data_IF_530159071468
#
_entry.id   IF_530159071468
#
_cell.length_a   1.000
_cell.length_b   1.000
_cell.length_c   1.000
_cell.angle_alpha   90.00
_cell.angle_beta   90.00
_cell.angle_gamma   90.00
#
_symmetry.space_group_name_H-M   'P 1'
#
loop_
_entity.id
_entity.type
_entity.pdbx_description
1 polymer ?
#
# COMPACT_ATOMS: atom_id res chain seq x y z
N UNK A 1 -5.03 -16.33 23.52
CA UNK A 1 -3.95 -15.69 23.03
C UNK A 1 -3.05 -15.11 21.53
N UNK A 2 -2.73 -14.04 21.38
CA UNK A 2 -2.57 -13.81 19.85
C UNK A 2 -1.22 -13.48 19.43
N UNK A 3 -1.04 -14.72 18.94
CA UNK A 3 0.57 -14.84 17.95
C UNK A 3 1.17 -14.53 17.63
N UNK A 4 1.96 -14.70 16.91
CA UNK A 4 2.96 -14.10 15.84
C UNK A 4 2.18 -14.72 14.30
N UNK A 5 1.61 -15.97 14.69
CA UNK A 5 1.50 -16.58 13.33
C UNK A 5 0.04 -15.76 13.11
N UNK A 6 -1.23 -14.75 14.21
CA UNK A 6 -2.11 -14.59 13.30
C UNK A 6 -1.96 -13.42 12.91
N UNK A 7 -1.01 -12.89 13.25
CA UNK A 7 -0.63 -11.37 12.64
C UNK A 7 -0.17 -11.45 11.59
N UNK A 8 0.69 -12.42 11.42
CA UNK A 8 1.46 -12.65 9.72
C UNK A 8 0.38 -13.15 8.94
N UNK A 9 -0.70 -14.04 9.27
CA UNK A 9 -1.85 -14.59 8.83
C UNK A 9 -2.49 -13.15 8.50
N UNK A 10 -2.85 -12.51 9.36
CA UNK A 10 -3.45 -11.09 8.78
C UNK A 10 -2.99 -10.33 7.48
N UNK A 11 -1.59 -10.02 8.05
CA UNK A 11 -0.90 -9.76 6.85
C UNK A 11 -1.04 -10.25 5.08
N UNK A 12 -0.86 -11.74 5.07
CA UNK A 12 -1.17 -12.54 4.29
C UNK A 12 -2.40 -12.10 3.57
N UNK A 13 -3.53 -12.65 4.30
CA UNK A 13 -4.40 -11.82 3.76
C UNK A 13 -4.64 -10.31 3.33
N UNK A 14 -4.22 -9.23 3.86
CA UNK A 14 -4.36 -8.25 3.56
C UNK A 14 -3.45 -7.76 2.19
N UNK A 15 -2.09 -8.25 2.35
CA UNK A 15 -1.65 -8.51 0.84
C UNK A 15 -2.07 -9.29 0.12
N UNK A 16 -2.75 -10.27 -0.21
CA UNK A 16 -3.52 -10.68 -1.30
C UNK A 16 -4.55 -9.99 -1.53
N UNK A 17 -5.26 -9.35 -0.64
CA UNK A 17 -6.49 -8.24 -1.54
C UNK A 17 -6.08 -7.22 -1.80
N UNK A 18 -4.38 -6.57 -1.60
CA UNK A 18 -4.43 -5.55 -1.95
C UNK A 18 -3.82 -6.26 -3.58
N UNK A 19 -3.02 -7.29 -3.56
CA UNK A 19 -2.20 -7.46 -5.21
C UNK A 19 -3.93 -7.96 -5.55
N UNK A 20 -4.59 -8.78 -5.15
CA UNK A 20 -5.71 -8.79 -5.94
C UNK A 20 -6.32 -7.26 -6.67
N UNK A 21 -6.98 -6.49 -6.11
CA UNK A 21 -7.25 -4.82 -6.04
C UNK A 21 -6.09 -4.14 -6.78
N UNK A 22 -5.14 -3.95 -7.14
CA UNK A 22 -4.16 -3.95 -8.00
C UNK A 22 -3.97 -4.66 -9.54
N UNK A 23 -4.48 -5.28 -9.74
CA UNK A 23 -4.50 -6.03 -10.67
C UNK A 23 -5.57 -6.40 -11.74
N UNK A 24 -6.43 -6.29 -10.83
CA UNK A 24 -8.30 -5.83 -11.25
C UNK A 24 -8.68 -4.52 -11.33
N UNK A 25 -8.22 -3.69 -10.48
CA UNK A 25 -8.53 -2.25 -10.94
C UNK A 25 -8.43 -1.40 -12.23
N UNK A 26 -9.12 -0.98 -12.96
CA UNK A 26 -8.84 0.04 -14.12
C UNK A 26 -8.75 1.48 -13.59
N UNK A 27 -9.26 1.59 -12.53
CA UNK A 27 -9.87 3.14 -11.82
C UNK A 27 -8.24 3.55 -11.08
N UNK A 28 -7.34 4.65 -11.40
CA UNK A 28 -6.39 4.81 -10.70
C UNK A 28 -6.25 4.95 -9.87
N UNK A 29 -7.43 5.34 -9.01
CA UNK A 29 -7.72 6.07 -7.76
C UNK A 29 -7.57 4.43 -6.60
N UNK A 30 -8.31 3.81 -7.47
CA UNK A 30 -8.09 1.68 -6.96
C UNK A 30 -6.94 1.16 -6.75
N UNK A 31 -6.40 1.43 -7.80
CA UNK A 31 -4.90 1.20 -7.97
C UNK A 31 -4.14 1.66 -6.42
N UNK A 32 -4.19 2.91 -6.64
CA UNK A 32 -3.63 3.35 -5.93
C UNK A 32 -3.70 3.14 -3.98
N UNK A 33 -5.23 3.04 -3.38
CA UNK A 33 -5.78 2.63 -2.32
C UNK A 33 -5.27 0.79 -2.20
N UNK A 34 -4.84 0.03 -3.44
CA UNK A 34 -4.85 -1.35 -2.89
C UNK A 34 -3.49 -1.23 -3.33
N UNK A 35 -2.12 -0.62 -3.30
CA UNK A 35 -0.88 0.07 -3.04
C UNK A 35 -0.73 0.03 -1.54
N UNK A 36 -1.31 1.10 -1.49
CA UNK A 36 -1.71 1.69 0.47
C UNK A 36 -2.25 -0.05 1.49
N UNK A 37 -2.93 -1.17 0.48
CA UNK A 37 -3.43 -1.59 1.67
C UNK A 37 -1.81 -2.70 1.80
N UNK A 38 -1.11 -3.11 0.65
CA UNK A 38 0.19 -3.82 0.27
C UNK A 38 1.18 -3.08 1.63
N UNK A 39 1.35 -1.83 1.37
CA UNK A 39 2.03 -1.29 2.34
C UNK A 39 1.81 -1.68 3.87
N UNK A 40 0.57 -1.35 4.26
CA UNK A 40 -0.38 -1.62 5.10
C UNK A 40 -0.03 -3.12 5.68
N UNK A 41 -0.35 -3.98 5.13
CA UNK A 41 0.73 -5.79 5.25
C UNK A 41 2.33 -5.49 5.87
N UNK A 42 2.88 -4.91 5.25
CA UNK A 42 4.11 -4.82 5.53
C UNK A 42 4.25 -4.46 6.74
N UNK A 43 3.74 -3.22 6.95
CA UNK A 43 3.91 -2.68 8.55
C UNK A 43 3.17 -3.27 9.20
N UNK A 44 1.95 -4.07 9.29
CA UNK A 44 1.60 -5.26 10.43
C UNK A 44 2.85 -6.12 10.88
N UNK A 45 3.34 -6.95 9.55
CA UNK A 45 4.46 -7.66 9.70
C UNK A 45 5.47 -6.87 10.31
N UNK A 46 5.98 -5.67 10.20
CA UNK A 46 7.05 -5.45 11.17
C UNK A 46 6.90 -4.92 12.72
N UNK A 47 5.73 -4.37 12.78
CA UNK A 47 5.52 -4.07 14.47
C UNK A 47 5.53 -5.74 14.91
N UNK A 48 4.53 -6.10 14.19
CA UNK A 48 4.56 -8.02 14.93
C UNK A 48 5.50 -8.83 15.29
N UNK A 49 7.09 -8.64 14.07
CA UNK A 49 7.72 -9.01 14.05
C UNK A 49 8.91 -8.84 15.56
N UNK A 50 8.85 -7.15 15.33
CA UNK A 50 9.56 -6.27 16.69
C UNK A 50 8.85 -6.89 17.76
N UNK A 51 7.58 -6.96 18.16
CA UNK A 51 7.02 -6.95 19.55
C UNK A 51 7.58 -8.84 19.99
N UNK A 52 7.40 -10.03 18.41
CA UNK A 52 7.47 -11.01 19.34
C UNK A 52 8.82 -11.82 19.54
N UNK A 53 9.83 -10.65 18.55
CA UNK A 53 11.18 -11.27 18.34
C UNK A 53 12.10 -10.66 19.29
N UNK A 54 11.21 -9.88 20.32
CA UNK A 54 11.87 -8.97 21.36
C UNK A 54 13.05 -8.30 21.43
N UNK A 55 13.34 -7.61 20.29
CA UNK A 55 13.94 -6.11 20.08
C UNK A 55 13.66 -5.33 20.65
N UNK A 56 14.73 -5.08 22.33
CA UNK A 56 14.01 -4.21 22.94
C UNK A 56 13.98 -2.45 22.50
N UNK A 57 14.87 -2.28 21.20
CA UNK A 57 14.68 -1.06 20.60
C UNK A 57 13.74 -0.48 19.78
N UNK A 58 12.67 -1.30 19.40
CA UNK A 58 11.36 -0.87 18.98
C UNK A 58 12.11 -0.29 17.09
N UNK A 59 12.99 -1.30 17.04
CA UNK A 59 12.96 -0.84 15.28
C UNK A 59 12.42 -1.09 14.77
N UNK A 60 11.66 -2.56 14.61
CA UNK A 60 11.02 -2.79 13.36
C UNK A 60 9.37 -1.57 13.65
N UNK A 61 9.16 -0.97 14.93
CA UNK A 61 8.18 0.02 14.85
C UNK A 61 8.85 1.25 14.48
N UNK A 62 9.93 1.61 14.57
CA UNK A 62 10.50 2.93 13.81
C UNK A 62 10.65 2.72 12.22
N UNK A 63 10.64 1.87 11.53
CA UNK A 63 10.56 1.36 9.98
C UNK A 63 9.30 0.93 9.56
N UNK A 64 8.37 0.62 10.27
CA UNK A 64 6.79 0.68 9.96
C UNK A 64 6.28 2.31 10.00
N UNK A 65 7.10 3.27 11.03
CA UNK A 65 6.53 4.71 10.83
C UNK A 65 7.16 5.37 10.10
N UNK A 66 8.77 5.10 9.03
CA UNK A 66 8.58 5.17 8.09
C UNK A 66 8.10 4.98 6.92
N UNK A 67 7.36 3.48 6.82
CA UNK A 67 7.03 3.11 5.65
C UNK A 67 5.52 4.15 5.68
N UNK A 68 4.42 3.97 6.32
CA UNK A 68 3.53 4.82 6.58
C UNK A 68 3.34 6.21 6.16
N UNK A 69 5.00 7.10 7.01
CA UNK A 69 5.13 8.05 6.05
C UNK A 69 5.49 8.51 4.82
N UNK A 70 6.15 7.33 3.89
CA UNK A 70 6.81 7.41 2.92
C UNK A 70 5.62 6.65 1.69
N UNK A 71 4.07 6.01 2.57
CA UNK A 71 3.11 5.56 2.08
C UNK A 71 1.74 6.67 2.18
N UNK A 72 1.71 7.43 2.86
CA UNK A 72 0.89 8.76 3.23
C UNK A 72 1.76 10.15 1.78
N UNK A 73 2.94 10.16 1.57
CA UNK A 73 3.14 11.21 0.80
C UNK A 73 3.53 10.22 -0.62
N UNK A 74 3.50 9.78 -1.28
CA UNK A 74 3.66 8.36 -1.95
C UNK A 74 1.74 8.78 -2.79
N UNK A 75 0.72 8.95 -1.37
CA UNK A 75 -0.52 8.87 -1.79
C UNK A 75 -0.80 10.50 -2.10
N UNK A 76 -0.26 10.91 -1.55
CA UNK A 76 -0.73 12.34 -1.74
C UNK A 76 -0.16 13.09 -3.37
N UNK A 77 1.32 12.80 -3.41
CA UNK A 77 1.53 12.87 -4.86
C UNK A 77 0.85 11.78 -5.89
N UNK A 78 0.64 10.70 -6.14
CA UNK A 78 -0.21 10.34 -6.49
C UNK A 78 -2.14 10.56 -6.95
N UNK A 79 -2.09 11.72 -6.11
CA UNK A 79 -3.96 11.77 -6.14
C UNK A 79 -3.42 12.74 -6.46
N UNK A 80 -2.08 13.85 -6.40
CA UNK A 80 -2.50 15.02 -7.47
C UNK A 80 -1.94 14.87 -8.64
N UNK A 81 -1.02 13.89 -9.17
CA UNK A 81 -0.65 13.30 -10.58
C UNK A 81 -2.52 12.96 -11.12
N UNK A 82 -3.08 12.48 -10.82
CA UNK A 82 -4.77 11.81 -10.90
C UNK A 82 -5.05 12.52 -11.48
N UNK A 83 -5.28 13.50 -10.23
CA UNK A 83 -6.52 15.06 -10.69
C UNK A 83 -5.65 15.93 -11.72
N UNK A 84 -4.13 15.87 -11.65
CA UNK A 84 -3.89 16.71 -13.08
C UNK A 84 -4.40 15.96 -13.95
N UNK A 85 -3.70 14.63 -13.99
CA UNK A 85 -3.84 13.83 -15.61
C UNK A 85 -5.70 13.75 -15.72
N UNK A 86 -6.46 13.78 -14.69
CA UNK A 86 -7.94 13.75 -14.88
C UNK A 86 -8.53 15.17 -15.73
N UNK A 87 -7.67 16.31 -15.44
CA UNK A 87 -8.41 17.81 -15.78
C UNK A 87 -7.57 17.94 -16.94
N UNK A 88 -6.74 17.11 -17.58
CA UNK A 88 -6.11 17.58 -18.63
C UNK A 88 -7.02 16.52 -19.84
N UNK A 89 -7.64 15.18 -19.19
CA UNK A 89 -7.77 13.88 -20.05
C UNK A 89 -9.55 13.53 -19.82
N UNK A 90 -9.30 14.29 -18.70
CA UNK A 90 -10.87 13.86 -17.89
C UNK A 90 -11.49 11.95 -17.62
N UNK A 91 -10.57 11.52 -17.29
CA UNK A 91 -10.40 10.36 -17.18
C UNK A 91 -9.81 9.83 -16.49
N UNK A 92 -10.06 8.96 -15.52
CA UNK A 92 -9.08 8.03 -14.11
C UNK A 92 -8.30 6.90 -14.76
N UNK A 93 -9.31 6.06 -15.66
CA UNK A 93 -9.03 5.04 -16.24
C UNK A 93 -7.55 4.93 -16.57
N UNK A 94 -7.02 3.84 -16.15
CA UNK A 94 -5.51 3.42 -16.88
C UNK A 94 -5.50 2.97 -18.49
N UNK A 95 -6.56 2.59 -18.80
CA UNK A 95 -6.50 1.93 -20.57
C UNK A 95 -7.00 3.30 -21.01
N UNK A 96 -7.12 4.39 -20.79
CA UNK A 96 -7.03 5.97 -21.59
C UNK A 96 -6.21 6.66 -21.77
N UNK A 97 -4.97 6.17 -20.81
CA UNK A 97 -3.69 6.54 -20.81
C UNK A 97 -2.87 5.59 -21.54
N UNK A 98 -2.49 4.80 -22.41
CA UNK A 98 -1.95 3.68 -23.03
C UNK A 98 -0.94 4.48 -23.92
N UNK A 99 -0.07 5.63 -23.54
CA UNK A 99 1.07 6.33 -24.79
C UNK A 99 2.05 5.69 -24.71
N UNK A 100 2.73 4.52 -23.71
CA UNK A 100 3.61 4.13 -23.51
C UNK A 100 3.03 2.73 -25.18
N UNK A 101 1.97 2.63 -24.94
CA UNK A 101 1.59 1.65 -26.61
C UNK A 101 2.26 1.66 -27.60
N UNK A 102 1.68 2.92 -27.85
CA UNK A 102 2.22 3.76 -29.20
C UNK A 102 3.38 4.56 -29.72
#
# INVERSE_FOLDING_TARGET
MISLGHFVALSAILFCIGIFGALTRRNVIGILMSIELILNAANINLVAFNKYLGTPDGLGQIFALFVIAIAAAASVVGLVLVIAIYRNGKSVFTDDYNLMKW
#
